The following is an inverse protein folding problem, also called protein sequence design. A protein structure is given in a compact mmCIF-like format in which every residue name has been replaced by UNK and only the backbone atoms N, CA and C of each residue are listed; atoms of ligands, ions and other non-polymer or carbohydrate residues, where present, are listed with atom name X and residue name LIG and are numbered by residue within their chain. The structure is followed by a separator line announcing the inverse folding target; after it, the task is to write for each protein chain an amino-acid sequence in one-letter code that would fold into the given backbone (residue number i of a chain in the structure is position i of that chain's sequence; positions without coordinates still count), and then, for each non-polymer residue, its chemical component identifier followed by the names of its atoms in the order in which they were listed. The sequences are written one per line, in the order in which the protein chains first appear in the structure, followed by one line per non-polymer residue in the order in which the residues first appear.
data_IF_859560573973
#
_entry.id   IF_859560573973
#
_cell.length_a   1.000
_cell.length_b   1.000
_cell.length_c   1.000
_cell.angle_alpha   90.00
_cell.angle_beta   90.00
_cell.angle_gamma   90.00
#
_symmetry.space_group_name_H-M   'P 1'
#
loop_
_entity.id
_entity.type
_entity.pdbx_description
1 polymer ?
#
# COMPACT_ATOMS: atom_id res chain seq x y z
N UNK A 1 11.95 -11.28 -19.28
CA UNK A 1 11.47 -11.42 -18.21
C UNK A 1 10.23 -12.15 -17.88
N UNK A 2 9.48 -13.23 -17.44
CA UNK A 2 7.95 -13.33 -17.07
C UNK A 2 7.29 -12.18 -16.49
N UNK A 3 5.59 -11.79 -16.86
CA UNK A 3 5.27 -10.75 -15.86
C UNK A 3 5.18 -11.62 -14.94
N UNK A 4 4.84 -12.70 -14.71
CA UNK A 4 4.55 -13.74 -13.53
C UNK A 4 6.29 -13.48 -12.41
N UNK A 5 6.95 -13.21 -12.67
CA UNK A 5 7.92 -12.78 -12.00
C UNK A 5 8.18 -11.42 -10.95
N UNK A 6 7.84 -10.69 -11.68
CA UNK A 6 7.53 -9.35 -10.87
C UNK A 6 6.15 -9.15 -10.16
N UNK A 7 6.25 -9.49 -8.50
CA UNK A 7 5.20 -9.34 -8.28
C UNK A 7 5.07 -7.63 -7.18
N UNK A 8 3.70 -7.41 -7.75
CA UNK A 8 3.23 -6.07 -6.80
C UNK A 8 2.67 -6.59 -5.38
N UNK A 9 3.05 -6.65 -4.85
CA UNK A 9 2.94 -6.61 -3.47
C UNK A 9 1.83 -5.28 -2.36
N UNK A 10 0.46 -4.99 -2.50
CA UNK A 10 0.11 -3.94 -2.03
C UNK A 10 -0.76 -3.74 -0.64
N UNK A 11 -0.51 -3.31 -0.26
CA UNK A 11 -1.18 -2.82 1.58
C UNK A 11 -2.63 -2.93 1.26
N UNK A 12 -2.97 -3.54 2.70
CA UNK A 12 -4.42 -3.55 2.47
C UNK A 12 -5.01 -3.63 4.13
N UNK A 13 -5.61 -2.33 4.60
CA UNK A 13 -5.91 -2.00 5.72
C UNK A 13 -6.97 -1.85 6.21
N UNK A 14 -8.60 -2.34 5.05
CA UNK A 14 -9.75 -2.29 5.30
C UNK A 14 -10.07 -3.39 3.77
N UNK A 15 -11.72 -3.35 3.79
CA UNK A 15 -11.90 -4.25 2.59
C UNK A 15 -11.92 -3.15 1.50
N UNK A 16 -12.15 -2.25 1.32
CA UNK A 16 -11.92 -0.71 0.61
C UNK A 16 -10.38 -1.10 -0.38
N UNK A 17 -9.41 -0.95 0.80
CA UNK A 17 -8.23 -0.86 0.21
C UNK A 17 -8.44 -2.25 0.03
N UNK A 18 -8.71 -3.35 -0.03
CA UNK A 18 -8.62 -4.59 -0.65
C UNK A 18 -9.00 -4.98 -2.05
N UNK A 19 -9.75 -3.98 -1.77
CA UNK A 19 -10.86 -4.02 -3.03
C UNK A 19 -10.24 -3.28 -4.34
N UNK A 20 -9.33 -2.17 -3.61
CA UNK A 20 -9.05 -1.35 -4.53
C UNK A 20 -7.67 -1.79 -4.84
N UNK A 21 -7.36 -2.46 -4.14
CA UNK A 21 -5.57 -2.90 -4.40
C UNK A 21 -5.90 -4.14 -5.68
N UNK A 22 -6.92 -4.61 -5.46
CA UNK A 22 -7.13 -5.92 -6.68
C UNK A 22 -7.52 -5.42 -8.00
N UNK A 23 -8.20 -4.25 -7.76
CA UNK A 23 -8.17 -3.26 -8.61
C UNK A 23 -7.09 -2.80 -9.45
N UNK A 24 -6.06 -2.32 -8.85
CA UNK A 24 -5.27 -1.82 -9.15
C UNK A 24 -4.39 -2.61 -9.85
N UNK A 25 -4.54 -4.18 -9.69
CA UNK A 25 -3.90 -5.15 -10.48
C UNK A 25 -2.46 -5.85 -9.45
N UNK A 26 -2.72 -6.07 -7.94
CA UNK A 26 -1.84 -6.75 -7.20
C UNK A 26 -1.83 -7.95 -7.53
N UNK A 27 -0.54 -8.35 -7.58
CA UNK A 27 -0.51 -10.19 -7.21
C UNK A 27 -0.69 -10.43 -5.85
N UNK A 28 -0.18 -10.04 -4.84
CA UNK A 28 -1.26 -10.11 -3.49
C UNK A 28 -0.64 -9.09 -2.72
N UNK A 29 -1.50 -9.14 -1.65
CA UNK A 29 -1.60 -8.37 -0.89
C UNK A 29 -1.38 -8.77 0.87
N UNK A 30 -0.90 -7.21 1.48
CA UNK A 30 -0.25 -7.83 2.90
C UNK A 30 -0.95 -7.06 3.70
N UNK A 31 -1.50 -7.27 4.84
CA UNK A 31 -2.56 -6.94 6.05
C UNK A 31 -1.89 -7.10 7.70
N UNK A 32 -2.59 -6.53 8.33
CA UNK A 32 -2.72 -6.88 9.45
C UNK A 32 -4.07 -7.47 9.83
N UNK A 33 -4.04 -8.20 10.98
CA UNK A 33 -5.02 -8.84 12.08
C UNK A 33 -4.61 -8.12 13.58
N UNK A 34 -6.12 -7.37 14.48
CA UNK A 34 -5.66 -6.84 15.53
C UNK A 34 -4.19 -6.16 15.81
N UNK A 35 -3.97 -6.18 16.93
CA UNK A 35 -2.70 -5.45 17.21
C UNK A 35 -1.23 -6.26 17.17
N UNK A 36 -0.89 -7.30 16.86
CA UNK A 36 0.17 -8.05 16.74
C UNK A 36 1.49 -7.89 15.33
N UNK A 37 0.79 -6.23 14.85
CA UNK A 37 1.82 -5.67 13.84
C UNK A 37 2.32 -4.63 14.20
N UNK A 38 3.36 -3.62 13.35
CA UNK A 38 4.20 -2.79 12.84
C UNK A 38 2.88 -1.18 12.47
N UNK A 39 1.53 -1.75 12.52
CA UNK A 39 0.84 -0.37 11.85
C UNK A 39 -0.95 -0.97 12.67
N UNK A 40 -0.40 -1.42 14.27
CA UNK A 40 -1.83 -1.70 15.00
C UNK A 40 -2.43 -0.63 15.49
N UNK A 41 -1.75 0.73 15.67
CA UNK A 41 -2.55 2.05 15.82
C UNK A 41 -2.68 2.67 14.67
N UNK A 42 -2.14 2.39 13.76
CA UNK A 42 -2.60 3.22 12.79
C UNK A 42 -3.31 2.92 11.67
N UNK A 43 -3.34 1.59 11.19
CA UNK A 43 -4.48 1.41 10.61
C UNK A 43 -5.05 0.48 10.74
N UNK A 44 -6.65 0.38 9.95
CA UNK A 44 -7.84 -0.21 10.68
C UNK A 44 -7.78 -1.59 11.19
N UNK A 45 -7.13 -2.41 10.55
CA UNK A 45 -6.80 -3.82 10.74
C UNK A 45 -7.92 -4.42 10.26
N UNK A 46 -7.48 -5.84 10.10
CA UNK A 46 -8.89 -7.04 9.75
C UNK A 46 -8.94 -7.46 11.29
N UNK A 47 -9.76 -7.95 11.44
CA UNK A 47 -10.41 -8.92 12.67
C UNK A 47 -9.85 -10.29 12.56
N UNK A 48 -9.81 -11.16 13.46
CA UNK A 48 -9.33 -12.66 13.30
C UNK A 48 -10.60 -13.15 12.27
N UNK A 49 -12.07 -12.92 12.75
CA UNK A 49 -13.65 -13.44 11.92
C UNK A 49 -13.04 -12.82 10.41
N UNK A 50 -12.02 -11.36 10.12
CA UNK A 50 -12.34 -10.97 8.86
C UNK A 50 -11.37 -12.58 7.72
N UNK A 51 -10.69 -13.36 8.38
CA UNK A 51 -9.41 -13.89 7.25
C UNK A 51 -10.16 -14.60 6.27
N UNK A 52 -11.13 -15.70 6.89
CA UNK A 52 -11.76 -16.31 5.66
C UNK A 52 -12.37 -15.46 4.51
N UNK A 53 -12.60 -14.32 4.71
CA UNK A 53 -13.56 -13.29 3.78
C UNK A 53 -12.08 -13.14 2.85
N UNK A 54 -11.36 -12.50 3.73
CA UNK A 54 -10.27 -11.75 2.90
C UNK A 54 -9.79 -12.36 1.92
N UNK A 55 -9.40 -14.04 2.60
CA UNK A 55 -8.78 -15.00 1.54
C UNK A 55 -9.91 -15.40 0.49
N UNK A 56 -10.75 -15.65 0.57
CA UNK A 56 -11.93 -16.03 -0.48
C UNK A 56 -11.93 -14.98 -1.40
N UNK A 57 -12.22 -13.53 -1.29
CA UNK A 57 -11.98 -12.54 -2.02
C UNK A 57 -10.83 -12.59 -2.91
N UNK A 58 -9.47 -12.88 -2.37
CA UNK A 58 -8.48 -12.56 -2.39
C UNK A 58 -8.33 -13.60 -3.70
N UNK A 59 -8.68 -15.07 -3.52
CA UNK A 59 -8.72 -16.45 -4.03
C UNK A 59 -9.40 -16.09 -5.35
N UNK A 60 -10.57 -15.60 -5.42
CA UNK A 60 -11.31 -15.31 -6.82
C UNK A 60 -10.84 -14.52 -7.37
N UNK A 61 -9.73 -13.62 -7.00
CA UNK A 61 -9.03 -13.02 -8.28
C UNK A 61 -7.56 -13.30 -8.46
N UNK A 62 -7.26 -14.78 -8.18
CA UNK A 62 -5.65 -15.19 -7.84
C UNK A 62 -5.02 -14.71 -7.36
N UNK A 63 -5.47 -13.35 -6.15
CA UNK A 63 -4.19 -12.47 -5.55
C UNK A 63 -4.13 -13.45 -4.12
N UNK A 64 -2.90 -13.15 -4.19
CA UNK A 64 -1.70 -13.96 -2.58
C UNK A 64 -2.58 -13.23 -1.47
N UNK A 65 -1.97 -13.65 -0.48
CA UNK A 65 -2.72 -13.49 1.17
C UNK A 65 -1.33 -13.55 1.78
N UNK A 66 -1.14 -11.93 2.42
CA UNK A 66 0.40 -11.93 3.40
C UNK A 66 -0.05 -11.56 4.70
N UNK A 67 -0.18 -12.08 5.69
CA UNK A 67 -0.72 -11.80 7.10
C UNK A 67 1.11 -10.83 7.46
N UNK A 68 0.61 -9.96 7.92
CA UNK A 68 1.97 -9.17 9.00
C UNK A 68 1.76 -10.06 10.38
N UNK A 69 2.70 -10.81 10.93
CA UNK A 69 3.18 -10.66 12.58
C UNK A 69 4.37 -10.31 12.32
N UNK A 70 5.39 -8.85 12.43
CA UNK A 70 6.10 -8.54 12.65
C UNK A 70 6.65 -6.92 13.59
N UNK A 71 5.69 -7.66 14.78
CA UNK A 71 6.43 -6.73 16.07
C UNK A 71 7.47 -7.62 16.93
N UNK A 72 8.16 -6.68 17.50
CA UNK A 72 8.84 -7.60 19.14
C UNK A 72 7.69 -7.87 19.88
N UNK A 73 7.95 -9.80 19.56
CA UNK A 73 7.07 -10.45 21.15
C UNK A 73 7.27 -10.03 22.48
N UNK A 74 6.64 -10.27 23.19
CA UNK A 74 6.86 -10.28 24.45
C UNK A 74 6.28 -11.78 25.13
N UNK A 75 6.93 -12.36 26.02
CA UNK A 75 5.76 -13.07 26.62
C UNK A 75 4.78 -13.61 27.11
N UNK A 76 3.90 -12.48 26.66
CA UNK A 76 2.55 -12.43 27.33
C UNK A 76 2.01 -12.09 25.73
N UNK A 77 2.31 -12.11 24.63
CA UNK A 77 2.11 -11.87 23.10
C UNK A 77 2.60 -13.35 22.46
N UNK A 78 2.44 -14.27 22.85
CA UNK A 78 3.78 -15.57 22.37
C UNK A 78 2.13 -16.59 22.09
N UNK A 79 1.46 -16.60 23.51
CA UNK A 79 -0.20 -17.35 23.16
C UNK A 79 -0.75 -16.59 21.92
N UNK A 80 -1.18 -15.20 22.10
CA UNK A 80 -2.11 -14.62 20.89
C UNK A 80 -1.29 -14.64 19.68
N UNK A 81 0.19 -14.91 19.54
CA UNK A 81 0.55 -15.16 18.16
C UNK A 81 0.54 -16.17 17.72
N UNK A 82 0.20 -17.53 18.69
CA UNK A 82 0.54 -18.93 18.03
C UNK A 82 -1.25 -19.04 17.76
N UNK A 83 -2.51 -18.34 18.45
CA UNK A 83 -3.61 -18.23 17.90
C UNK A 83 -3.82 -17.64 16.57
N UNK A 84 -3.17 -15.99 16.48
CA UNK A 84 -3.50 -15.56 15.64
C UNK A 84 -2.81 -16.36 13.97
N UNK A 85 -1.56 -16.91 14.38
CA UNK A 85 -1.36 -17.89 12.89
C UNK A 85 -2.26 -19.21 12.84
N UNK A 86 -2.62 -19.61 14.02
CA UNK A 86 -3.15 -21.09 13.42
C UNK A 86 -4.70 -20.57 12.53
N UNK A 87 -5.39 -19.84 13.23
CA UNK A 87 -6.31 -19.26 12.35
C UNK A 87 -6.29 -19.17 10.97
N UNK A 88 -4.81 -18.04 11.37
CA UNK A 88 -4.98 -17.28 10.13
C UNK A 88 -3.98 -18.60 8.38
N UNK A 89 -3.33 -19.57 8.98
CA UNK A 89 -3.67 -21.10 8.96
C UNK A 89 -4.84 -21.99 8.29
N UNK A 90 -5.42 -21.44 9.02
CA UNK A 90 -6.71 -22.58 9.22
C UNK A 90 -7.65 -21.58 7.54
N UNK A 91 -7.84 -20.72 7.66
CA UNK A 91 -8.20 -19.41 6.85
C UNK A 91 -7.47 -19.68 5.23
N UNK A 92 -6.29 -20.09 5.65
CA UNK A 92 -5.54 -20.39 4.06
C UNK A 92 -4.93 -19.33 3.30
N UNK A 93 -4.43 -18.55 4.62
CA UNK A 93 -3.46 -17.45 4.20
C UNK A 93 -2.11 -18.09 3.73
N UNK A 94 -1.80 -17.45 2.95
CA UNK A 94 -0.49 -18.19 1.69
C UNK A 94 0.75 -17.62 1.98
N UNK A 95 1.21 -16.56 3.24
CA UNK A 95 2.33 -16.54 4.14
C UNK A 95 2.15 -15.55 5.26
N UNK A 96 3.58 -15.14 6.21
CA UNK A 96 3.47 -14.34 6.95
C UNK A 96 4.73 -14.04 6.90
N UNK A 97 4.61 -12.52 6.73
CA UNK A 97 5.62 -11.85 6.98
C UNK A 97 6.09 -11.72 8.48
N UNK A 98 7.17 -12.35 9.13
CA UNK A 98 7.63 -11.86 10.22
C UNK A 98 9.32 -11.60 10.83
N UNK A 99 9.31 -11.19 11.83
CA UNK A 99 10.07 -11.04 12.46
C UNK A 99 10.84 -10.83 13.35
N UNK A 100 10.21 -11.47 14.76
CA UNK A 100 10.39 -12.67 15.67
C UNK A 100 10.81 -13.66 15.42
N UNK A 101 11.72 -14.08 15.94
CA UNK A 101 11.83 -15.76 16.12
C UNK A 101 11.01 -16.47 16.81
N UNK A 102 10.32 -16.25 17.65
CA UNK A 102 8.95 -17.32 18.27
C UNK A 102 7.97 -17.23 17.01
N UNK A 103 7.86 -16.29 16.35
CA UNK A 103 6.63 -16.27 15.42
C UNK A 103 7.12 -17.19 14.07
N UNK A 104 8.32 -17.05 13.44
CA UNK A 104 9.31 -17.56 12.49
C UNK A 104 9.13 -19.22 12.79
N UNK A 105 9.79 -19.53 13.83
CA UNK A 105 9.44 -21.19 14.34
C UNK A 105 8.08 -21.32 14.36
N UNK A 106 7.06 -20.65 15.10
CA UNK A 106 5.89 -21.64 15.06
C UNK A 106 5.34 -21.71 13.81
N UNK A 107 5.75 -20.50 12.70
CA UNK A 107 5.27 -20.83 11.20
C UNK A 107 5.90 -21.99 10.57
N UNK A 108 7.04 -22.05 10.89
CA UNK A 108 7.82 -23.04 10.12
C UNK A 108 7.25 -24.59 11.28
N UNK A 109 6.57 -24.72 12.26
CA UNK A 109 6.14 -25.31 12.98
C UNK A 109 4.54 -26.45 12.32
N UNK A 110 3.96 -25.43 12.16
CA UNK A 110 2.87 -25.57 11.81
C UNK A 110 2.76 -25.98 10.17
N UNK A 111 3.54 -25.59 9.23
CA UNK A 111 3.88 -25.31 7.95
C UNK A 111 3.19 -24.38 7.36
N UNK A 112 3.48 -23.28 7.51
CA UNK A 112 3.31 -21.92 7.07
C UNK A 112 4.18 -21.08 6.46
N UNK A 113 4.59 -20.81 5.21
CA UNK A 113 5.42 -20.26 4.48
C UNK A 113 5.56 -18.35 4.98
N UNK A 114 7.24 -18.60 5.68
CA UNK A 114 7.47 -17.46 5.92
C UNK A 114 7.90 -15.84 5.01
N UNK A 115 8.17 -14.81 4.79
CA UNK A 115 8.67 -13.78 4.77
C UNK A 115 9.23 -13.00 5.56
N UNK A 116 10.86 -12.82 5.42
CA UNK A 116 11.55 -12.34 6.49
C UNK A 116 11.22 -10.65 6.63
N UNK A 117 10.39 -9.90 7.54
CA UNK A 117 10.07 -8.54 7.08
C UNK A 117 11.77 -7.77 7.54
N UNK A 118 11.19 -6.34 7.12
CA UNK A 118 12.13 -5.97 6.76
C UNK A 118 13.06 -5.01 8.34
N UNK A 119 12.17 -5.58 9.03
CA UNK A 119 12.69 -5.31 10.36
C UNK A 119 14.12 -6.09 10.93
N UNK A 120 14.76 -7.17 9.96
CA UNK A 120 15.41 -7.40 10.37
C UNK A 120 16.70 -6.92 10.12
N UNK A 121 16.50 -5.93 9.04
CA UNK A 121 17.47 -5.37 8.18
C UNK A 121 18.37 -6.03 7.35
N UNK A 122 17.80 -6.78 6.60
CA UNK A 122 18.96 -7.96 5.65
C UNK A 122 19.76 -7.15 4.84
N UNK A 123 21.53 -7.03 4.99
CA UNK A 123 21.69 -6.22 4.01
C UNK A 123 23.03 -6.57 3.69
N UNK A 124 23.22 -8.09 3.61
CA UNK A 124 24.34 -8.95 3.09
C UNK A 124 23.82 -10.34 2.77
N UNK A 125 25.17 -10.70 1.82
CA UNK A 125 24.57 -12.59 1.80
C UNK A 125 24.72 -13.27 2.94
N UNK A 126 25.66 -12.90 3.84
CA UNK A 126 25.64 -13.66 5.22
C UNK A 126 24.26 -14.22 5.86
N UNK A 127 23.98 -12.83 6.27
CA UNK A 127 22.30 -12.22 7.12
C UNK A 127 21.74 -13.10 6.00
N UNK A 128 21.66 -12.87 4.64
CA UNK A 128 20.42 -13.70 3.97
C UNK A 128 20.56 -14.97 3.90
N UNK A 129 21.55 -15.51 3.98
CA UNK A 129 22.07 -17.43 4.12
C UNK A 129 21.68 -17.69 5.50
N UNK A 130 22.09 -17.05 6.52
CA UNK A 130 21.60 -17.40 7.35
C UNK A 130 19.47 -17.44 7.74
N UNK A 131 18.85 -16.14 7.18
CA UNK A 131 17.22 -16.53 7.23
C UNK A 131 17.11 -17.02 5.59
N UNK A 132 17.62 -17.70 5.07
CA UNK A 132 17.12 -18.56 4.16
C UNK A 132 16.75 -20.01 4.70
N UNK A 133 17.29 -20.21 5.93
CA UNK A 133 16.68 -21.66 6.60
C UNK A 133 15.35 -21.46 6.79
N UNK A 134 14.81 -20.52 7.07
CA UNK A 134 13.19 -20.47 7.39
C UNK A 134 12.50 -19.47 6.28
N UNK A 135 12.80 -18.85 5.33
CA UNK A 135 11.69 -17.89 4.38
C UNK A 135 11.95 -18.35 3.41
N UNK A 136 11.71 -18.61 2.28
CA UNK A 136 11.74 -18.24 0.68
C UNK A 136 11.62 -16.77 0.44
N UNK A 137 11.46 -15.62 0.85
CA UNK A 137 11.21 -14.29 0.17
C UNK A 137 11.71 -13.75 1.71
N UNK A 138 12.75 -12.62 1.15
CA UNK A 138 13.76 -12.03 2.24
C UNK A 138 13.30 -10.43 1.65
N UNK A 139 13.19 -9.80 2.87
CA UNK A 139 12.86 -7.85 2.39
C UNK A 139 14.53 -7.50 3.09
N UNK A 140 14.81 -6.93 2.05
CA UNK A 140 16.28 -6.23 2.33
C UNK A 140 16.04 -4.85 2.78
N UNK A 141 16.93 -4.63 3.44
CA UNK A 141 17.20 -3.09 3.99
C UNK A 141 16.75 -2.16 2.98
N UNK A 142 16.37 -0.74 3.63
CA UNK A 142 15.95 -0.04 2.89
C UNK A 142 17.26 0.73 2.31
N UNK A 143 18.29 0.87 3.44
CA UNK A 143 18.90 1.57 3.49
C UNK A 143 20.38 1.51 2.08
N UNK A 144 20.17 -0.03 1.23
CA UNK A 144 21.28 -0.78 -0.11
C UNK A 144 21.02 0.36 -1.03
N UNK A 145 22.37 0.44 -1.63
CA UNK A 145 21.98 0.39 -3.19
C UNK A 145 22.10 -0.19 -4.19
N UNK A 146 21.56 -0.17 -5.14
CA UNK A 146 20.83 -1.56 -5.89
C UNK A 146 22.43 -2.07 -6.64
N UNK A 147 23.68 -1.24 -6.63
CA UNK A 147 24.87 -2.41 -6.84
C UNK A 147 25.00 -3.30 -5.62
N UNK A 148 24.55 -2.83 -4.20
CA UNK A 148 24.29 -4.20 -2.80
C UNK A 148 23.50 -5.04 -2.99
N UNK A 149 22.22 -4.59 -3.64
CA UNK A 149 21.18 -5.47 -3.79
C UNK A 149 21.53 -6.69 -5.26
N UNK A 150 22.25 -6.19 -6.21
CA UNK A 150 22.53 -7.00 -7.63
C UNK A 150 23.32 -7.90 -6.89
N UNK A 151 24.39 -7.46 -6.28
CA UNK A 151 25.51 -8.40 -5.29
C UNK A 151 25.04 -9.48 -4.82
N UNK A 152 24.13 -9.32 -3.52
CA UNK A 152 23.19 -10.57 -2.94
C UNK A 152 22.20 -11.05 -4.31
N UNK A 153 21.98 -10.47 -5.25
CA UNK A 153 20.94 -12.00 -6.16
C UNK A 153 22.32 -12.19 -6.68
N UNK A 154 23.17 -11.50 -7.25
CA UNK A 154 24.33 -12.67 -7.96
C UNK A 154 24.51 -13.55 -7.21
N UNK A 155 24.87 -13.32 -5.97
CA UNK A 155 25.57 -14.33 -5.08
C UNK A 155 23.94 -15.40 -4.72
N UNK A 156 22.58 -15.17 -4.35
CA UNK A 156 21.61 -16.18 -4.56
C UNK A 156 21.78 -16.74 -5.90
N UNK A 157 21.98 -16.67 -7.21
CA UNK A 157 21.93 -17.54 -7.80
C UNK A 157 23.51 -18.67 -7.50
N UNK A 158 24.70 -17.87 -8.06
CA UNK A 158 26.08 -18.75 -8.02
C UNK A 158 25.99 -19.91 -7.09
N UNK A 159 25.63 -19.31 -5.68
CA UNK A 159 25.60 -20.42 -4.40
C UNK A 159 24.31 -21.15 -4.38
N UNK A 160 23.70 -20.67 -5.18
CA UNK A 160 21.93 -21.54 -4.99
C UNK A 160 21.49 -21.45 -3.98
N UNK A 161 21.67 -20.30 -3.32
CA UNK A 161 20.88 -19.88 -1.98
C UNK A 161 19.51 -20.56 -2.12
N UNK A 162 18.88 -21.68 -1.44
CA UNK A 162 17.20 -21.78 -1.63
C UNK A 162 16.81 -21.31 -0.64
N UNK A 163 15.46 -21.62 -0.10
CA UNK A 163 14.50 -21.13 1.07
C UNK A 163 13.91 -22.63 1.35
N UNK A 164 13.16 -22.70 2.03
CA UNK A 164 12.61 -24.04 2.63
C UNK A 164 11.62 -24.74 1.20
N UNK A 165 11.13 -24.08 0.39
CA UNK A 165 10.44 -24.91 -0.58
C UNK A 165 11.63 -25.33 -1.68
N UNK A 166 12.68 -25.52 -1.33
CA UNK A 166 13.68 -25.88 -2.34
C UNK A 166 14.09 -24.99 -3.34
N UNK A 167 13.28 -23.61 -4.10
CA UNK A 167 13.63 -22.43 -4.63
C UNK A 167 14.39 -21.69 -4.17
N UNK A 168 14.84 -21.04 -5.21
CA UNK A 168 15.76 -19.73 -4.85
C UNK A 168 15.15 -18.72 -4.11
N UNK A 169 15.68 -18.19 -3.30
CA UNK A 169 15.34 -17.06 -2.09
C UNK A 169 15.15 -15.78 -3.20
N UNK A 170 14.01 -15.62 -3.22
CA UNK A 170 13.65 -14.51 -3.52
C UNK A 170 13.61 -12.97 -3.14
N UNK A 171 14.26 -12.06 -3.51
CA UNK A 171 14.50 -10.51 -3.24
C UNK A 171 13.15 -9.89 -2.91
N UNK A 172 12.92 -9.14 -1.60
CA UNK A 172 11.48 -8.31 -1.64
C UNK A 172 12.14 -6.89 -1.67
N UNK A 173 11.79 -5.76 -2.15
CA UNK A 173 11.70 -4.44 -1.21
C UNK A 173 11.00 -3.24 -1.43
N UNK A 174 10.88 -2.52 -0.62
CA UNK A 174 9.87 -1.48 -0.76
C UNK A 174 10.46 -0.42 -2.38
N UNK A 175 9.16 -0.55 -2.72
CA UNK A 175 9.08 0.47 -4.02
C UNK A 175 8.20 1.49 -3.95
N UNK A 176 7.72 1.85 -2.90
CA UNK A 176 6.80 3.32 -2.50
C UNK A 176 6.15 3.41 -1.64
N UNK A 177 6.02 5.03 -1.15
CA UNK A 177 5.27 5.40 -0.27
C UNK A 177 6.06 5.75 1.68
N UNK A 178 5.42 5.80 2.19
CA UNK A 178 6.11 6.46 3.84
C UNK A 178 7.57 5.65 3.90
N UNK A 179 8.69 6.34 3.73
CA UNK A 179 10.05 6.14 4.50
C UNK A 179 10.24 6.55 5.82
N UNK A 180 11.14 5.89 6.74
CA UNK A 180 10.90 6.22 8.52
C UNK A 180 12.79 7.03 8.33
N UNK A 181 12.83 7.87 9.22
CA UNK A 181 13.83 8.49 9.11
C UNK A 181 15.32 7.69 10.12
N UNK A 182 14.68 6.62 10.59
CA UNK A 182 15.28 5.52 11.35
C UNK A 182 15.71 3.94 10.90
N UNK A 183 16.22 3.41 10.99
CA UNK A 183 16.41 2.25 10.68
C UNK A 183 14.81 1.84 11.37
N UNK A 184 13.86 0.83 10.23
CA UNK A 184 12.65 0.38 10.33
C UNK A 184 12.46 -0.37 11.71
N UNK A 185 11.19 0.26 12.29
CA UNK A 185 11.14 -0.29 14.07
C UNK A 185 11.88 -0.12 15.02
N UNK A 186 13.27 0.22 14.55
CA UNK A 186 13.93 0.78 15.57
C UNK A 186 13.95 1.67 16.52
N UNK A 187 13.32 2.56 15.57
CA UNK A 187 13.08 4.19 16.36
C UNK A 187 12.66 4.21 17.75
N UNK A 188 13.07 5.01 18.70
CA UNK A 188 12.95 5.59 20.34
C UNK A 188 12.07 6.55 20.61
N UNK A 189 11.61 7.17 19.36
CA UNK A 189 11.04 8.92 19.52
C UNK A 189 9.82 9.00 20.18
N UNK A 190 9.02 7.92 19.98
CA UNK A 190 7.29 7.79 19.96
C UNK A 190 7.80 6.83 21.40
N UNK A 191 8.77 6.48 22.10
CA UNK A 191 8.69 5.84 23.31
C UNK A 191 9.04 6.66 24.35
N UNK A 192 9.83 7.59 23.75
CA UNK A 192 10.51 8.33 24.68
C UNK A 192 9.66 9.70 25.25
N UNK A 193 9.10 9.90 24.16
CA UNK A 193 7.85 11.35 24.03
C UNK A 193 6.69 10.80 24.26
N UNK A 194 6.21 9.96 24.18
CA UNK A 194 5.09 9.53 24.58
C UNK A 194 3.89 7.68 25.32
N UNK A 195 5.66 7.14 25.59
CA UNK A 195 5.51 6.13 26.20
C UNK A 195 4.71 4.83 24.79
N UNK A 196 4.98 4.86 24.24
CA UNK A 196 4.45 4.69 22.86
C UNK A 196 5.61 3.53 21.73
N UNK A 197 5.72 2.23 21.63
CA UNK A 197 7.05 1.71 21.39
C UNK A 197 6.66 1.37 19.81
N UNK A 198 7.30 1.73 18.71
CA UNK A 198 7.01 2.31 17.33
C UNK A 198 7.77 0.32 17.38
N UNK A 199 8.45 -0.67 17.83
CA UNK A 199 9.04 -1.91 17.54
C UNK A 199 7.72 -2.49 17.41
N UNK A 200 6.92 -2.30 18.91
CA UNK A 200 5.36 -2.87 18.86
C UNK A 200 4.31 -2.35 18.12
N UNK A 201 4.48 -1.74 17.08
CA UNK A 201 3.25 -1.33 16.13
C UNK A 201 2.59 -0.10 16.32
N UNK A 202 3.41 0.55 17.59
CA UNK A 202 2.61 2.06 18.73
C UNK A 202 3.18 2.82 17.80
N UNK A 203 3.57 3.32 16.73
CA UNK A 203 4.58 4.78 15.85
C UNK A 203 3.68 5.74 16.34
N UNK A 204 3.78 6.78 16.62
CA UNK A 204 3.00 8.26 16.93
C UNK A 204 3.52 9.14 15.63
N UNK A 205 4.10 8.69 14.91
CA UNK A 205 5.37 9.37 13.93
C UNK A 205 5.56 10.88 14.41
N UNK A 206 6.34 10.76 15.46
CA UNK A 206 6.62 12.31 16.28
C UNK A 206 7.83 13.05 15.37
N UNK A 207 8.11 12.13 14.54
CA UNK A 207 9.33 12.78 13.51
C UNK A 207 8.41 13.60 12.49
N UNK A 208 7.36 13.83 12.12
CA UNK A 208 6.60 14.87 10.94
C UNK A 208 5.87 15.55 11.80
N UNK A 209 6.15 16.18 13.03
CA UNK A 209 6.32 17.38 13.87
C UNK A 209 6.77 18.75 13.25
N UNK A 210 6.49 19.88 13.46
CA UNK A 210 7.77 20.87 13.49
C UNK A 210 8.35 20.83 15.21
N UNK A 211 9.51 21.07 14.65
CA UNK A 211 10.21 21.35 15.75
C UNK A 211 11.05 22.85 16.07
N UNK A 212 11.28 23.54 17.02
CA UNK A 212 12.06 24.54 17.37
C UNK A 212 13.30 23.96 18.37
N UNK A 213 14.35 24.21 17.99
CA UNK A 213 16.11 23.58 18.09
C UNK A 213 16.57 25.01 18.85
N UNK A 214 16.77 25.13 20.20
CA UNK A 214 17.32 26.33 21.17
C UNK A 214 18.86 25.51 21.49
N UNK A 215 19.99 26.38 21.07
CA UNK A 215 21.17 26.38 21.24
C UNK A 215 21.14 26.80 22.56
N UNK A 216 21.76 25.63 23.71
CA UNK A 216 21.79 26.03 25.45
C UNK A 216 22.73 27.22 25.46
N UNK A 217 23.49 27.31 25.19
CA UNK A 217 24.79 27.97 24.88
C UNK A 217 24.68 29.09 24.62
N UNK A 218 24.84 29.47 23.51
CA UNK A 218 24.27 30.69 22.69
C UNK A 218 22.73 31.77 22.90
N UNK A 219 21.93 30.72 23.30
CA UNK A 219 20.43 30.73 23.09
C UNK A 219 19.71 31.32 22.28
N UNK A 220 20.77 31.17 21.09
CA UNK A 220 20.17 31.01 19.68
C UNK A 220 18.98 29.98 19.50
N UNK A 221 17.87 30.23 18.50
CA UNK A 221 16.87 29.32 18.05
C UNK A 221 16.65 29.18 16.42
N UNK A 222 16.94 27.94 16.30
CA UNK A 222 16.44 27.34 15.18
C UNK A 222 14.90 26.82 14.73
N UNK A 223 14.45 27.85 14.53
CA UNK A 223 13.41 27.31 13.79
C UNK A 223 13.43 26.53 12.86
N UNK A 224 12.94 25.01 13.08
CA UNK A 224 12.94 24.13 11.92
C UNK A 224 11.51 24.08 11.50
N UNK A 225 10.77 25.12 11.15
CA UNK A 225 9.49 25.41 10.81
C UNK A 225 8.97 24.76 9.30
N UNK A 226 8.08 23.37 9.13
CA UNK A 226 8.02 22.88 7.87
C UNK A 226 9.29 21.89 6.82
N UNK A 227 10.15 22.58 7.34
CA UNK A 227 11.47 21.50 6.59
C UNK A 227 11.71 20.24 7.29
N UNK A 228 10.80 20.28 8.64
CA UNK A 228 10.98 18.72 9.00
C UNK A 228 12.22 18.30 9.02
N UNK A 229 13.06 18.46 9.47
CA UNK A 229 14.38 17.56 9.93
C UNK A 229 14.54 16.19 9.98
N UNK A 230 13.35 15.48 10.13
CA UNK A 230 13.09 14.02 10.47
C UNK A 230 12.36 13.12 9.26
N UNK A 231 11.33 13.97 9.14
CA UNK A 231 10.33 13.78 8.10
C UNK A 231 10.93 13.34 6.13
N UNK A 232 11.26 12.45 6.19
CA UNK A 232 11.62 12.23 5.21
C UNK A 232 10.71 12.13 3.85
N UNK A 233 10.80 12.65 2.61
CA UNK A 233 9.80 12.33 1.53
C UNK A 233 9.30 10.92 1.58
N UNK A 234 8.43 10.61 0.55
CA UNK A 234 7.80 9.11 0.41
C UNK A 234 8.60 8.46 -0.92
N UNK A 235 9.00 7.33 -0.43
CA UNK A 235 9.64 6.75 -1.69
C UNK A 235 8.66 6.30 -2.94
N UNK A 236 9.57 6.76 -4.14
CA UNK A 236 8.89 6.39 -5.21
C UNK A 236 10.18 6.02 -6.32
N UNK A 237 10.19 4.90 -7.06
CA UNK A 237 11.14 4.14 -7.25
C UNK A 237 10.10 3.98 -8.81
N UNK A 238 9.14 4.30 -9.48
CA UNK A 238 8.67 4.12 -10.39
C UNK A 238 8.80 4.18 -11.66
N UNK A 239 9.89 5.39 -11.99
CA UNK A 239 10.48 6.12 -13.09
C UNK A 239 11.79 5.50 -13.19
N UNK A 240 12.69 4.19 -12.47
CA UNK A 240 13.81 3.31 -12.44
C UNK A 240 13.12 2.18 -12.26
N UNK A 241 11.71 1.94 -12.10
CA UNK A 241 11.42 -0.42 -11.66
C UNK A 241 12.32 -1.15 -12.47
N UNK A 242 12.52 -0.96 -13.56
CA UNK A 242 13.52 -1.57 -14.74
C UNK A 242 14.91 -1.92 -13.51
N UNK A 243 15.56 -1.33 -13.23
CA UNK A 243 16.95 -0.94 -12.69
C UNK A 243 16.90 -2.03 -11.39
N UNK A 244 15.69 -1.71 -10.35
CA UNK A 244 15.26 -2.59 -9.32
C UNK A 244 15.09 -3.97 -9.94
N UNK A 245 14.37 -3.94 -11.01
CA UNK A 245 14.11 -5.45 -11.58
C UNK A 245 15.09 -6.38 -12.11
N UNK A 246 16.48 -5.67 -12.90
CA UNK A 246 17.94 -5.81 -13.08
C UNK A 246 18.73 -5.99 -11.71
N UNK A 247 18.75 -5.57 -10.71
CA UNK A 247 19.33 -5.55 -9.79
C UNK A 247 18.97 -6.86 -8.96
N UNK A 248 17.76 -7.99 -9.47
CA UNK A 248 16.79 -9.18 -8.79
C UNK A 248 15.99 -9.19 -8.32
N UNK A 249 15.37 -7.63 -7.78
CA UNK A 249 14.47 -7.79 -7.19
C UNK A 249 13.04 -8.58 -7.70
N UNK A 250 12.37 -8.58 -7.37
CA UNK A 250 11.37 -9.90 -7.89
C UNK A 250 9.92 -9.30 -6.76
N UNK A 251 9.77 -9.32 -6.06
CA UNK A 251 8.33 -8.71 -5.01
C UNK A 251 8.76 -7.22 -4.94
N UNK A 252 8.03 -6.08 -5.48
CA UNK A 252 7.82 -4.82 -5.27
C UNK A 252 6.69 -4.46 -4.18
N UNK A 253 7.19 -3.92 -3.01
CA UNK A 253 6.63 -3.83 -1.75
C UNK A 253 5.48 -2.42 -1.55
N UNK A 254 4.55 -1.81 -2.05
CA UNK A 254 3.98 -0.86 -1.39
C UNK A 254 3.42 -0.52 -0.05
N UNK A 255 4.42 0.70 0.53
CA UNK A 255 3.78 0.86 1.86
C UNK A 255 2.63 1.69 1.68
N UNK A 256 1.62 1.47 2.30
CA UNK A 256 0.18 2.36 2.87
C UNK A 256 -0.81 1.63 3.25
N UNK A 257 -0.58 0.92 4.66
CA UNK A 257 -1.79 0.60 4.75
C UNK A 257 -3.11 0.91 5.51
N UNK A 258 -2.07 2.38 5.93
CA UNK A 258 -3.14 3.25 7.07
C UNK A 258 -3.27 4.54 5.67
N UNK A 259 -3.39 3.92 4.74
CA UNK A 259 -3.64 5.24 3.53
C UNK A 259 -4.87 4.53 3.00
N UNK A 260 -5.63 5.49 1.96
CA UNK A 260 -6.92 5.70 1.46
C UNK A 260 -7.09 4.69 0.45
N UNK A 261 -8.27 4.00 -0.07
CA UNK A 261 -8.36 3.37 -0.86
C UNK A 261 -8.10 3.80 -2.47
N UNK A 262 -8.26 4.93 -2.67
CA UNK A 262 -7.99 5.85 -4.11
C UNK A 262 -6.46 5.88 -4.13
N UNK A 263 -5.50 5.78 -2.71
CA UNK A 263 -3.95 5.78 -3.14
C UNK A 263 -3.80 4.66 -3.34
N UNK A 264 -4.32 3.35 -2.65
CA UNK A 264 -3.96 2.20 -2.83
C UNK A 264 -4.02 2.11 -4.40
N UNK A 265 -5.13 1.96 -4.82
CA UNK A 265 -5.63 1.73 -6.32
C UNK A 265 -4.70 2.68 -7.35
N UNK A 266 -4.42 3.89 -7.26
CA UNK A 266 -3.63 4.92 -7.69
C UNK A 266 -1.99 4.15 -7.94
N UNK A 267 -1.72 3.85 -6.50
CA UNK A 267 -0.18 3.42 -6.36
C UNK A 267 -0.14 1.81 -7.07
N UNK A 268 -1.06 1.26 -7.05
CA UNK A 268 -0.60 -0.30 -7.35
C UNK A 268 -0.75 -0.33 -8.96
N UNK A 269 -1.78 0.48 -9.28
CA UNK A 269 -2.31 0.57 -11.10
C UNK A 269 -1.14 1.26 -11.59
N UNK A 270 -0.16 1.73 -11.36
CA UNK A 270 1.20 2.74 -11.84
C UNK A 270 2.07 1.81 -11.65
N UNK A 271 2.61 1.02 -10.35
CA UNK A 271 3.73 0.32 -10.53
C UNK A 271 3.49 -1.01 -11.00
N UNK A 272 1.93 -1.69 -11.32
CA UNK A 272 1.62 -2.64 -12.03
C UNK A 272 1.73 -2.02 -14.17
N UNK A 273 1.35 -1.54 -14.28
CA UNK A 273 1.56 -1.05 -15.73
C UNK A 273 3.36 -0.46 -16.01
N UNK A 274 4.21 -0.27 -14.82
CA UNK A 274 5.48 0.11 -14.93
C UNK A 274 6.33 -1.32 -15.39
N UNK A 275 5.81 -2.49 -14.40
CA UNK A 275 6.21 -3.91 -14.33
C UNK A 275 5.79 -4.59 -15.24
N UNK A 276 4.80 -4.82 -16.06
CA UNK A 276 3.87 -4.82 -17.44
C UNK A 276 5.01 -4.34 -18.33
N UNK A 277 5.21 -3.19 -18.34
CA UNK A 277 6.21 -2.64 -19.38
C UNK A 277 7.92 -2.78 -19.36
N UNK A 278 8.30 -3.26 -17.94
CA UNK A 278 10.11 -4.19 -17.56
C UNK A 278 9.37 -5.21 -18.37
N UNK A 279 8.98 -5.93 -18.01
CA UNK A 279 8.60 -7.67 -18.31
C UNK A 279 8.43 -7.79 -20.08
N UNK A 280 7.54 -6.92 -20.96
CA UNK A 280 7.30 -6.67 -22.30
C UNK A 280 8.54 -5.80 -22.90
N UNK A 281 9.58 -5.39 -21.95
CA UNK A 281 10.56 -4.44 -22.83
C UNK A 281 10.38 -3.21 -23.19
N UNK A 282 9.34 -2.93 -22.99
CA UNK A 282 8.70 -1.33 -23.05
C UNK A 282 8.66 -0.23 -22.35
N UNK A 283 9.41 -0.34 -21.13
CA UNK A 283 9.46 0.49 -20.04
C UNK A 283 10.26 1.71 -21.05
N UNK A 284 9.63 2.38 -20.42
CA UNK A 284 10.83 4.24 -21.07
C UNK A 284 10.58 5.07 -20.43
N UNK A 285 11.76 6.15 -20.08
CA UNK A 285 11.83 7.04 -18.88
C UNK A 285 10.36 8.11 -19.04
N UNK A 286 9.89 8.15 -20.61
CA UNK A 286 8.68 8.84 -20.70
C UNK A 286 7.54 8.20 -19.53
N UNK A 287 7.58 7.00 -20.23
CA UNK A 287 6.22 6.29 -19.02
C UNK A 287 6.55 6.49 -17.61
N UNK A 288 7.90 6.13 -16.92
CA UNK A 288 8.20 6.71 -16.27
C UNK A 288 8.02 8.14 -15.15
N UNK A 289 8.09 8.72 -15.58
CA UNK A 289 7.52 10.25 -15.32
C UNK A 289 6.10 10.54 -15.77
N UNK A 290 5.29 9.95 -16.54
CA UNK A 290 4.34 9.73 -16.79
C UNK A 290 3.24 9.04 -15.22
N UNK A 291 3.93 7.98 -14.81
CA UNK A 291 3.20 7.51 -13.61
C UNK A 291 3.84 8.25 -12.63
N UNK A 292 5.18 8.98 -12.39
CA UNK A 292 5.38 9.89 -11.46
C UNK A 292 4.57 10.96 -11.42
N UNK A 293 3.84 11.48 -12.24
CA UNK A 293 3.00 12.62 -12.38
C UNK A 293 1.41 11.89 -12.04
N UNK A 294 0.70 10.61 -11.85
CA UNK A 294 0.15 10.45 -11.79
C UNK A 294 -0.02 10.08 -10.06
N UNK A 295 1.38 9.22 -9.73
CA UNK A 295 1.77 9.06 -8.22
C UNK A 295 1.10 10.70 -8.04
N UNK A 296 1.72 11.66 -8.06
CA UNK A 296 1.69 13.42 -7.79
C UNK A 296 0.14 13.93 -6.99
N UNK A 297 -0.97 12.04 -7.60
CA UNK A 297 -2.33 12.91 -7.39
C UNK A 297 -3.32 12.75 -6.03
N UNK A 298 -2.22 11.41 -5.58
CA UNK A 298 -2.94 11.05 -4.49
C UNK A 298 -2.07 11.31 -3.26
N UNK A 299 -2.22 10.77 -2.61
CA UNK A 299 -1.47 11.10 -0.75
C UNK A 299 0.19 10.85 -0.74
N UNK A 300 1.22 12.25 -0.68
CA UNK A 300 2.43 11.75 -0.68
C UNK A 300 2.84 12.90 0.08
N UNK A 301 4.19 13.01 0.08
CA UNK A 301 5.10 14.18 1.30
C UNK A 301 6.24 14.90 0.16
N UNK A 302 5.98 14.82 -1.22
CA UNK A 302 7.00 14.55 -2.15
C UNK A 302 8.04 13.50 -2.36
N UNK A 303 8.74 13.17 -3.52
CA UNK A 303 9.33 12.17 -3.92
C UNK A 303 10.85 12.36 -3.93
N UNK A 304 11.26 11.16 -3.33
CA UNK A 304 12.40 10.71 -3.41
C UNK A 304 12.93 9.39 -4.31
N UNK A 305 14.36 9.26 -4.32
CA UNK A 305 14.95 7.64 -5.17
C UNK A 305 15.06 6.90 -3.50
N UNK A 306 14.98 7.25 -2.49
CA UNK A 306 15.71 6.23 -1.05
C UNK A 306 17.36 6.54 -1.21
N UNK A 307 17.58 5.79 -0.88
CA UNK A 307 19.32 5.37 -1.01
C UNK A 307 19.71 4.82 -2.06
N UNK A 308 18.70 3.99 -3.06
CA UNK A 308 18.93 2.90 -3.89
C UNK A 308 19.85 2.97 -4.85
N UNK A 309 19.61 4.87 -5.71
CA UNK A 309 20.82 5.25 -7.03
C UNK A 309 21.62 6.00 -6.06
N UNK A 310 22.22 5.45 -4.47
CA UNK A 310 23.78 5.80 -4.37
C UNK A 310 23.61 7.13 -3.16
N UNK A 311 22.06 7.79 -3.00
CA UNK A 311 22.09 9.09 -2.19
C UNK A 311 22.86 8.96 -0.79
N UNK A 312 23.74 10.04 0.00
CA UNK A 312 24.43 9.83 1.00
C UNK A 312 23.49 10.20 2.19
N UNK A 313 22.39 11.60 1.99
CA UNK A 313 21.72 12.17 2.89
C UNK A 313 20.11 12.06 2.31
N UNK A 314 19.39 11.92 3.43
CA UNK A 314 18.07 12.00 3.23
C UNK A 314 17.46 12.73 2.26
N UNK A 315 16.51 13.43 2.12
CA UNK A 315 15.63 14.11 1.37
C UNK A 315 14.53 14.37 2.53
N UNK A 316 14.43 15.44 2.87
CA UNK A 316 13.24 15.82 3.53
C UNK A 316 11.70 16.35 2.94
N UNK A 317 10.76 16.14 3.76
CA UNK A 317 9.39 17.21 3.11
C UNK A 317 9.76 18.35 3.41
N UNK A 318 9.28 19.30 2.39
CA UNK A 318 9.16 20.55 2.95
C UNK A 318 8.00 20.90 3.64
N UNK A 319 6.97 20.51 3.61
CA UNK A 319 5.57 20.56 4.11
C UNK A 319 4.68 19.65 4.64
N UNK A 320 3.75 20.15 6.09
CA UNK A 320 3.43 19.43 6.71
C UNK A 320 2.34 18.67 6.35
N UNK A 321 2.29 17.15 6.73
CA UNK A 321 0.80 16.64 5.34
C UNK A 321 1.10 16.31 3.95
N UNK A 322 -0.07 16.33 3.05
CA UNK A 322 0.17 15.45 1.65
C UNK A 322 0.07 16.65 0.57
N UNK A 323 1.29 16.63 -0.43
CA UNK A 323 1.23 17.38 -1.22
C UNK A 323 0.61 16.69 -2.37
N UNK A 324 -0.63 16.10 -2.52
CA UNK A 324 -1.38 15.72 -3.25
C UNK A 324 -1.69 16.82 -4.27
N UNK A 325 -1.61 16.86 -5.76
CA UNK A 325 -2.01 17.80 -6.27
C UNK A 325 -3.67 18.30 -6.16
N UNK A 326 -4.26 17.22 -6.19
CA UNK A 326 -6.10 16.79 -5.46
C UNK A 326 -6.16 16.59 -4.40
N UNK A 327 -7.47 16.70 -3.83
CA UNK A 327 -8.16 16.12 -2.73
C UNK A 327 -9.60 16.02 -2.85
N UNK A 328 -9.96 14.80 -2.21
CA UNK A 328 -11.39 14.62 -2.13
C UNK A 328 -12.22 15.32 -1.04
N UNK A 329 -13.17 15.89 -1.72
CA UNK A 329 -13.92 16.23 -0.67
C UNK A 329 -15.52 15.36 -0.49
N UNK A 330 -15.98 14.97 0.23
CA UNK A 330 -17.22 14.03 0.51
C UNK A 330 -18.07 15.05 0.73
N UNK A 331 -19.04 14.21 -0.78
CA UNK A 331 -20.39 15.08 -1.13
C UNK A 331 -21.83 14.30 -0.64
N UNK A 332 -21.89 12.97 0.08
CA UNK A 332 -22.83 12.37 -0.01
C UNK A 332 -22.65 10.73 -0.07
N UNK A 333 -23.93 10.24 -0.52
CA UNK A 333 -23.25 8.60 -0.18
C UNK A 333 -24.94 8.51 -1.38
N UNK A 334 -23.98 6.90 -1.98
CA UNK A 334 -25.19 6.36 -2.72
C UNK A 334 -25.74 5.67 -2.58
N UNK A 335 -27.60 5.84 -2.81
CA UNK A 335 -28.56 5.37 -2.05
C UNK A 335 -29.44 4.17 -2.54
N UNK A 336 -29.37 4.30 -4.05
CA UNK A 336 -29.25 3.12 -5.00
C UNK A 336 -28.31 3.02 -6.11
N UNK A 337 -28.67 1.97 -6.53
CA UNK A 337 -27.81 1.40 -7.83
C UNK A 337 -28.65 0.75 -8.84
N UNK A 338 -29.17 1.57 -10.04
CA UNK A 338 -29.64 0.92 -11.16
C UNK A 338 -29.48 0.06 -12.50
N UNK A 339 -28.92 -1.13 -12.07
CA UNK A 339 -27.97 -2.04 -12.81
C UNK A 339 -28.27 -1.89 -14.56
N UNK A 340 -29.55 -1.74 -14.36
CA UNK A 340 -29.87 -1.96 -16.25
C UNK A 340 -29.83 -0.69 -16.76
N UNK A 341 -29.32 0.22 -16.28
CA UNK A 341 -29.62 1.62 -17.13
C UNK A 341 -27.98 2.01 -16.75
N UNK A 342 -26.90 1.66 -15.60
CA UNK A 342 -25.81 2.16 -15.30
C UNK A 342 -25.77 3.21 -14.36
N UNK A 343 -27.11 3.30 -13.87
CA UNK A 343 -27.30 4.75 -12.54
C UNK A 343 -27.22 4.90 -11.33
N UNK A 344 -26.51 5.23 -10.43
CA UNK A 344 -26.06 5.60 -9.14
C UNK A 344 -27.20 6.65 -8.52
N UNK A 345 -27.83 6.20 -7.84
CA UNK A 345 -29.16 7.45 -7.11
C UNK A 345 -27.81 7.90 -6.04
N UNK A 346 -27.71 9.16 -5.69
CA UNK A 346 -26.86 9.70 -4.69
C UNK A 346 -27.68 11.11 -4.24
N UNK A 347 -27.77 10.76 -2.36
CA UNK A 347 -27.89 11.58 -1.46
C UNK A 347 -26.94 12.15 -1.57
N UNK A 348 -26.72 13.94 -1.70
CA UNK A 348 -25.71 14.95 -1.56
C UNK A 348 -26.52 15.16 0.30
N UNK A 349 -24.97 15.34 0.89
CA UNK A 349 -25.22 15.49 2.33
C UNK A 349 -24.25 16.60 2.66
N UNK A 350 -23.22 17.00 1.81
CA UNK A 350 -22.46 18.09 2.00
C UNK A 350 -21.94 18.35 0.16
N UNK A 351 -21.78 20.07 0.86
CA UNK A 351 -21.76 20.62 -0.98
C UNK A 351 -22.29 20.46 -1.85
N UNK A 352 -22.03 20.28 -2.89
CA UNK A 352 -22.78 20.12 -4.43
C UNK A 352 -22.01 19.40 -4.93
N UNK A 353 -22.93 18.22 -6.32
CA UNK A 353 -22.58 18.04 -7.23
C UNK A 353 -22.44 19.05 -8.92
N UNK A 354 -21.75 19.07 -9.45
CA UNK A 354 -21.99 19.81 -10.70
C UNK A 354 -21.95 18.46 -12.02
N UNK A 355 -22.22 19.47 -13.26
CA UNK A 355 -21.94 18.45 -14.22
C UNK A 355 -20.57 18.80 -14.48
N UNK A 356 -19.72 17.95 -15.05
CA UNK A 356 -18.23 18.20 -15.23
C UNK A 356 -17.42 17.84 -13.97
N UNK A 357 -17.79 17.61 -12.84
CA UNK A 357 -16.99 17.40 -11.30
C UNK A 357 -16.39 15.76 -11.78
N UNK A 358 -15.67 15.79 -11.29
CA UNK A 358 -14.55 14.31 -11.11
C UNK A 358 -15.18 13.89 -9.89
N UNK A 359 -15.80 12.66 -10.30
CA UNK A 359 -16.31 12.06 -9.00
C UNK A 359 -15.34 10.54 -8.57
N UNK A 360 -15.12 10.39 -7.29
CA UNK A 360 -14.94 9.19 -6.73
C UNK A 360 -15.98 8.50 -6.20
N UNK A 361 -16.44 7.44 -6.79
CA UNK A 361 -17.14 6.48 -5.60
C UNK A 361 -16.33 5.57 -4.83
N UNK A 362 -16.63 5.10 -3.73
CA UNK A 362 -16.33 4.70 -2.94
C UNK A 362 -16.70 3.74 -1.60
N UNK A 363 -16.71 2.16 -1.43
CA UNK A 363 -16.85 1.08 -0.92
C UNK A 363 -16.47 -0.04 -0.92
N UNK A 364 -16.76 -0.78 0.55
CA UNK A 364 -16.09 -2.21 0.73
C UNK A 364 -16.02 -3.28 -0.42
N UNK A 365 -16.88 -3.10 -0.89
CA UNK A 365 -16.95 -3.76 -2.32
C UNK A 365 -16.76 -2.99 -3.42
N UNK A 366 -16.68 -2.22 -3.79
CA UNK A 366 -17.05 -1.26 -4.94
C UNK A 366 -15.62 -0.79 -5.16
N UNK A 367 -14.79 -0.93 -3.99
CA UNK A 367 -13.51 -0.29 -4.11
C UNK A 367 -13.94 1.31 -4.30
N UNK A 368 -12.60 1.42 -5.94
CA UNK A 368 -12.71 2.91 -6.02
C UNK A 368 -13.49 2.96 -7.59
N UNK A 369 -14.47 3.98 -7.59
CA UNK A 369 -14.95 4.23 -8.84
C UNK A 369 -14.40 5.63 -9.53
N UNK A 370 -13.59 5.82 -10.39
CA UNK A 370 -13.69 7.07 -10.73
C UNK A 370 -14.54 7.74 -11.89
N UNK A 371 -15.15 8.85 -12.10
CA UNK A 371 -15.39 9.21 -13.62
C UNK A 371 -15.93 10.52 -13.41
N UNK A 372 -16.08 11.26 -14.93
CA UNK A 372 -16.67 12.43 -15.21
C UNK A 372 -18.43 12.66 -15.16
N UNK A 373 -18.70 13.62 -14.19
CA UNK A 373 -20.42 13.89 -14.36
C UNK A 373 -21.10 14.38 -15.45
N UNK A 374 -21.01 13.26 -16.91
CA UNK A 374 -21.28 14.04 -18.23
C UNK A 374 -23.28 13.79 -18.11
N UNK A 375 -23.86 13.09 -17.61
CA UNK A 375 -25.31 13.65 -17.20
C UNK A 375 -25.37 13.34 -15.71
N UNK A 376 -26.46 13.84 -15.34
CA UNK A 376 -26.88 13.93 -13.84
C UNK A 376 -28.45 14.47 -14.52
N UNK A 377 -29.56 14.22 -13.26
CA UNK A 377 -30.82 14.50 -13.06
C UNK A 377 -31.31 14.69 -11.51
N UNK A 378 -31.83 15.52 -11.38
CA UNK A 378 -32.50 16.00 -10.42
C UNK A 378 -33.89 16.07 -10.35
N UNK A 379 -35.11 15.05 -9.56
CA UNK A 379 -36.23 15.00 -9.37
C UNK A 379 -36.76 14.50 -11.32
N UNK A 380 -35.71 13.60 -11.58
CA UNK A 380 -35.84 13.05 -13.04
C UNK A 380 -35.87 13.85 -14.26
N UNK A 381 -35.64 15.25 -13.60
CA UNK A 381 -35.09 16.18 -14.93
C UNK A 381 -33.32 16.70 -15.07
N UNK A 382 -32.83 16.38 -16.13
CA UNK A 382 -31.72 17.09 -16.63
C UNK A 382 -31.46 18.60 -15.61
N UNK A 383 -30.02 18.26 -14.51
CA UNK A 383 -29.92 19.26 -13.86
C UNK A 383 -28.22 19.37 -14.48
N UNK A 384 -27.57 20.53 -14.04
CA UNK A 384 -26.51 21.19 -14.23
C UNK A 384 -25.89 21.42 -12.25
N UNK A 385 -26.59 21.42 -11.66
CA UNK A 385 -26.28 21.10 -10.19
C UNK A 385 -27.01 19.94 -9.41
N UNK A 386 -26.33 19.53 -8.69
CA UNK A 386 -27.51 18.95 -7.20
C UNK A 386 -26.54 19.51 -5.62
N UNK A 387 -27.69 20.62 -5.31
CA UNK A 387 -27.04 21.13 -3.93
C UNK A 387 -27.02 19.89 -2.74
N UNK A 388 -26.77 20.51 -1.45
CA UNK A 388 -26.88 19.51 -0.12
C UNK A 388 -28.15 19.51 -0.16
N UNK A 389 -28.70 18.11 0.45
CA UNK A 389 -30.46 17.86 0.71
C UNK A 389 -31.17 17.07 -0.82
N UNK A 390 -30.23 17.44 -1.88
CA UNK A 390 -30.82 16.91 -3.16
C UNK A 390 -30.71 15.46 -3.26
N UNK A 391 -31.73 14.43 -3.86
CA UNK A 391 -31.38 13.39 -4.42
C UNK A 391 -31.01 13.63 -6.17
N UNK A 392 -29.74 13.15 -6.54
CA UNK A 392 -29.46 13.02 -8.10
C UNK A 392 -29.28 11.76 -8.85
N UNK A 393 -29.64 11.59 -9.57
CA UNK A 393 -29.03 10.14 -10.31
C UNK A 393 -28.09 10.70 -11.37
N UNK A 394 -27.08 10.25 -11.16
CA UNK A 394 -25.51 10.31 -11.88
C UNK A 394 -25.45 8.92 -13.27
N UNK A 395 -25.60 9.24 -13.98
CA UNK A 395 -24.41 8.14 -15.35
C UNK A 395 -23.39 7.75 -14.53
N UNK A 396 -22.87 6.42 -14.32
CA UNK A 396 -21.94 5.72 -14.25
C UNK A 396 -21.08 5.07 -15.14
N UNK A 397 -20.22 5.25 -15.87
CA UNK A 397 -19.63 4.53 -17.05
C UNK A 397 -18.84 3.18 -16.31
N UNK A 398 -19.42 2.40 -16.35
CA UNK A 398 -18.90 1.01 -15.83
C UNK A 398 -17.70 0.12 -16.83
N UNK A 399 -18.40 0.40 -18.21
CA UNK A 399 -17.68 -0.06 -19.14
C UNK A 399 -16.56 1.07 -19.97
N UNK A 400 -15.54 0.24 -19.87
CA UNK A 400 -14.50 1.25 -21.11
C UNK A 400 -12.97 2.35 -20.23
N UNK A 401 -13.13 1.66 -18.61
CA UNK A 401 -11.70 2.15 -18.03
C UNK A 401 -10.53 1.16 -19.06
N UNK A 402 -9.71 1.74 -19.40
CA UNK A 402 -9.17 0.81 -20.14
C UNK A 402 -8.00 -0.16 -19.25
N UNK A 403 -8.03 0.93 -17.66
CA UNK A 403 -6.94 0.38 -16.19
C UNK A 403 -8.02 -0.64 -15.72
N UNK A 404 -9.20 -0.69 -15.83
CA UNK A 404 -9.93 -2.08 -15.28
C UNK A 404 -9.58 -3.10 -15.46
N UNK A 405 -8.60 -3.72 -14.74
CA UNK A 405 -8.29 -5.02 -15.07
C UNK A 405 -9.37 -6.07 -14.09
N UNK A 406 -10.08 -5.52 -13.06
CA UNK A 406 -11.36 -6.45 -13.05
C UNK A 406 -12.55 -6.20 -13.19
N UNK A 407 -12.68 -5.47 -14.28
CA UNK A 407 -13.66 -6.13 -15.14
C UNK A 407 -13.11 -6.86 -16.43
N UNK A 408 -11.78 -7.04 -16.86
CA UNK A 408 -11.64 -7.67 -17.37
C UNK A 408 -10.81 -8.89 -17.21
N UNK A 409 -11.18 -9.35 -15.89
CA UNK A 409 -10.10 -10.49 -15.30
C UNK A 409 -11.27 -11.72 -15.81
N UNK A 410 -10.82 -12.71 -16.70
CA UNK A 410 -11.41 -13.62 -17.62
C UNK A 410 -12.03 -15.02 -16.11
N UNK A 411 -11.81 -14.36 -14.94
CA UNK A 411 -12.63 -15.10 -13.80
C UNK A 411 -13.79 -14.73 -13.22
N UNK A 412 -14.22 -12.82 -13.62
CA UNK A 412 -15.38 -12.73 -13.48
C UNK A 412 -16.75 -13.13 -13.80
N UNK A 413 -17.61 -13.84 -12.92
CA UNK A 413 -18.94 -13.79 -13.63
C UNK A 413 -19.91 -12.75 -14.27
N UNK A 414 -20.26 -12.55 -14.96
CA UNK A 414 -20.66 -10.99 -15.48
C UNK A 414 -21.66 -9.87 -14.32
N UNK A 415 -22.21 -11.16 -13.24
CA UNK A 415 -22.75 -10.46 -12.07
C UNK A 415 -22.12 -10.19 -10.75
N UNK A 416 -20.67 -10.45 -11.08
CA UNK A 416 -19.35 -10.08 -9.95
C UNK A 416 -19.01 -8.47 -10.38
N UNK A 417 -18.79 -7.86 -11.29
CA UNK A 417 -18.94 -6.74 -11.90
C UNK A 417 -18.73 -5.71 -10.67
N UNK A 418 -17.99 -4.82 -10.53
CA UNK A 418 -17.80 -3.97 -9.77
C UNK A 418 -18.41 -2.61 -9.97
N UNK A 419 -19.63 -2.24 -9.44
CA UNK A 419 -20.50 -1.28 -9.26
C UNK A 419 -21.13 -0.63 -7.88
N UNK A 420 -21.04 0.45 -8.06
CA UNK A 420 -21.61 1.30 -6.92
C UNK A 420 -22.65 0.64 -6.04
N UNK A 421 -22.12 0.78 -4.10
CA UNK A 421 -23.55 -0.25 -3.42
C UNK A 421 -24.21 0.54 -2.77
N UNK A 422 -25.67 0.70 -2.40
CA UNK A 422 -26.06 1.59 -1.44
C UNK A 422 -25.03 1.55 0.14
N UNK A 423 -24.82 3.09 -0.01
CA UNK A 423 -24.09 2.94 1.83
C UNK A 423 -22.86 3.83 1.29
N UNK A 424 -22.31 3.18 -0.30
CA UNK A 424 -20.92 3.91 -0.85
C UNK A 424 -20.96 5.64 -0.81
N UNK A 425 -19.17 5.74 -0.13
CA UNK A 425 -19.38 7.40 0.30
C UNK A 425 -18.83 8.27 -1.23
N UNK A 426 -19.54 8.78 -1.54
CA UNK A 426 -19.34 9.94 -2.73
C UNK A 426 -18.28 10.80 -2.69
N UNK A 427 -17.35 11.36 -3.31
CA UNK A 427 -16.75 11.94 -3.49
C UNK A 427 -16.40 12.99 -4.65
N UNK A 428 -16.01 14.37 -4.40
CA UNK A 428 -15.13 15.27 -5.81
C UNK A 428 -14.41 15.73 -5.27
N UNK A 429 -13.32 15.65 -6.68
CA UNK A 429 -11.78 15.72 -6.37
C UNK A 429 -11.98 17.20 -7.07
N UNK A 430 -11.11 17.67 -6.00
CA UNK A 430 -10.79 19.32 -6.24
C UNK A 430 -9.74 19.55 -6.27
N UNK A 431 -8.79 20.17 -7.28
CA UNK A 431 -7.30 20.37 -7.36
C UNK A 431 -7.05 21.55 -6.13
N UNK A 432 -5.43 20.86 -5.43
CA UNK A 432 -4.88 21.78 -4.59
C UNK A 432 -4.01 22.54 -4.94
N UNK A 433 -4.37 24.04 -4.85
CA UNK A 433 -3.79 25.50 -5.55
C UNK A 433 -2.01 25.56 -4.96
#
# INVERSE_FOLDING_TARGET
MDKKDLEIMAPAGSFECLTAAIEGGADSVYFGVGHLNMRSRSAANFTPEDLPEVVRICRAYGVKTYLTLNITLFGEDIEPAHRTLDMAKAAGVDAVIASDIAAIQYCRSIGMEVHISTQLSISNVEALRFYAQFADVVVLARELRLEQVKAIHEAIEREHITGPSGQLVRIEMFAHGALCMAISGKCYLSLQTMGSSANRGACMQVCRRGYEVTDLETGEQLNIDNQYIMSPKDLCTVAFLDRIADAGVRVFKIEGRARSADYVRRTVSCYRRAADAVADGSFSPELGAELTEQLREVFNRGFWDGYYQGARLGEWSAVYGSQATRRKEYVGKVTNWFDRIGVAEVQVESGMIRRGDRLLIQGPTTGCIEFDVDDMRVELKSADEAPKGCRCSIAVPLDGQPEDRINAHPAMAPQERIHPRRGDKVYVWVLQA
#
